data_IF_066638851060
#
_entry.id   IF_066638851060
#
_cell.length_a   1.000
_cell.length_b   1.000
_cell.length_c   1.000
_cell.angle_alpha   90.00
_cell.angle_beta   90.00
_cell.angle_gamma   90.00
#
_symmetry.space_group_name_H-M   'P 1'
#
loop_
_entity.id
_entity.type
_entity.pdbx_description
1 polymer ?
#
# COMPACT_ATOMS: atom_id res chain seq x y z
N UNK A 1 10.10 7.65 -12.75
CA UNK A 1 11.13 7.38 -12.31
C UNK A 1 11.02 5.83 -12.43
N UNK A 2 11.28 5.05 -13.58
CA UNK A 2 11.41 3.57 -13.76
C UNK A 2 11.81 3.05 -12.38
N UNK A 3 11.18 2.31 -11.35
CA UNK A 3 11.73 1.23 -10.58
C UNK A 3 12.68 0.50 -10.92
N UNK A 4 14.16 0.37 -10.26
CA UNK A 4 15.22 -0.89 -10.66
C UNK A 4 14.44 -1.95 -10.75
N UNK A 5 15.33 -3.19 -11.02
CA UNK A 5 15.23 -4.38 -10.76
C UNK A 5 16.43 -5.60 -10.55
N UNK A 6 16.72 -5.41 -9.47
CA UNK A 6 16.15 -5.41 -8.27
C UNK A 6 15.64 -3.77 -7.94
N UNK A 7 14.84 -3.86 -6.91
CA UNK A 7 14.44 -2.50 -6.48
C UNK A 7 15.23 -1.98 -5.57
N UNK A 8 15.68 -0.23 -5.46
CA UNK A 8 16.63 -0.02 -4.38
C UNK A 8 15.50 0.87 -3.74
N UNK A 9 15.96 0.96 -2.44
CA UNK A 9 15.46 1.87 -1.46
C UNK A 9 15.07 3.26 -2.10
N UNK A 10 16.06 3.81 -2.92
CA UNK A 10 15.74 5.67 -3.53
C UNK A 10 14.77 5.39 -4.55
N UNK A 11 14.03 4.09 -4.49
CA UNK A 11 13.10 4.12 -5.85
C UNK A 11 11.59 4.48 -5.58
N UNK A 12 11.42 4.03 -4.11
CA UNK A 12 10.50 4.71 -3.22
C UNK A 12 10.11 6.15 -2.58
N UNK A 13 8.81 6.69 -2.79
CA UNK A 13 9.03 7.90 -2.55
C UNK A 13 9.00 7.79 -0.62
N UNK A 14 8.81 8.95 -0.67
CA UNK A 14 8.77 8.68 1.36
C UNK A 14 7.94 8.23 1.47
N UNK A 15 7.71 7.24 3.08
CA UNK A 15 7.20 6.40 3.29
C UNK A 15 5.53 6.97 3.72
N UNK A 16 5.53 8.17 3.73
CA UNK A 16 3.88 8.77 4.25
C UNK A 16 3.85 8.80 3.10
N UNK A 17 4.28 9.40 2.44
CA UNK A 17 3.84 9.96 0.28
C UNK A 17 3.44 8.42 0.01
N UNK A 18 3.83 7.54 0.32
CA UNK A 18 3.63 5.98 -0.31
C UNK A 18 2.38 5.63 0.24
N UNK A 19 2.42 5.51 1.36
CA UNK A 19 1.10 5.44 2.28
C UNK A 19 -0.15 6.25 1.81
N UNK A 20 -0.05 7.35 1.83
CA UNK A 20 -1.47 8.40 1.46
C UNK A 20 -1.61 8.12 -0.01
N UNK A 21 -0.93 7.78 -0.86
CA UNK A 21 -1.49 7.52 -2.62
C UNK A 21 -2.20 5.85 -2.37
N UNK A 22 -1.55 4.89 -1.67
CA UNK A 22 -2.15 3.76 -1.82
C UNK A 22 -3.44 3.72 -0.76
N UNK A 23 -3.31 4.38 0.43
CA UNK A 23 -4.50 4.73 1.08
C UNK A 23 -5.74 5.58 0.79
N UNK A 24 -5.27 6.33 -0.40
CA UNK A 24 -6.53 6.58 -0.80
C UNK A 24 -7.09 6.05 -2.08
N UNK A 25 -5.83 4.98 -3.35
CA UNK A 25 -7.09 3.94 -3.97
C UNK A 25 -7.42 3.33 -2.80
N UNK A 26 -7.21 3.00 -1.35
CA UNK A 26 -8.24 1.74 -0.58
C UNK A 26 -9.13 2.38 -0.55
N UNK A 27 -9.18 3.67 0.06
CA UNK A 27 -10.74 4.77 0.44
C UNK A 27 -11.06 4.45 -0.50
N UNK A 28 -11.11 4.86 -1.69
CA UNK A 28 -12.25 4.91 -2.78
C UNK A 28 -12.13 3.52 -3.26
N UNK A 29 -12.01 2.86 -2.97
CA UNK A 29 -12.28 1.28 -3.45
C UNK A 29 -12.86 0.41 -2.37
N UNK A 30 -13.08 1.07 -1.26
CA UNK A 30 -13.67 0.71 0.27
C UNK A 30 -15.24 0.47 0.01
N UNK A 31 -15.42 -0.67 0.37
CA UNK A 31 -16.56 -1.47 -0.14
C UNK A 31 -17.22 -2.53 1.14
N UNK A 32 -18.74 -2.45 1.58
CA UNK A 32 -18.83 -3.01 3.06
C UNK A 32 -19.19 -4.37 2.73
N UNK A 33 -19.73 -4.72 1.63
CA UNK A 33 -19.50 -5.90 1.10
C UNK A 33 -18.09 -7.08 1.33
N UNK A 34 -17.27 -6.43 0.64
CA UNK A 34 -16.25 -6.94 0.61
C UNK A 34 -15.21 -7.08 1.97
N UNK A 35 -16.06 -6.16 2.85
CA UNK A 35 -15.03 -5.66 4.93
C UNK A 35 -15.87 -6.79 5.41
N UNK A 36 -17.07 -8.02 4.46
CA UNK A 36 -18.02 -8.57 5.49
C UNK A 36 -16.94 -9.60 4.78
N UNK A 37 -16.08 -9.87 3.91
CA UNK A 37 -15.17 -11.36 3.49
C UNK A 37 -13.83 -11.65 3.87
N UNK A 38 -13.56 -10.83 5.39
CA UNK A 38 -12.18 -11.15 5.79
C UNK A 38 -10.81 -11.52 4.89
N UNK A 39 -10.03 -12.36 5.08
CA UNK A 39 -9.05 -13.18 4.40
C UNK A 39 -9.09 -13.30 3.35
N UNK A 40 -10.41 -13.43 2.42
CA UNK A 40 -10.43 -13.84 0.52
C UNK A 40 -10.94 -12.47 0.13
N UNK A 41 -10.12 -11.30 0.32
CA UNK A 41 -10.66 -9.52 0.01
C UNK A 41 -9.65 -9.25 -1.35
N UNK A 42 -9.99 -8.95 -2.39
CA UNK A 42 -8.81 -8.46 -3.54
C UNK A 42 -8.97 -7.07 -3.95
N UNK A 43 -8.30 -6.84 -4.63
CA UNK A 43 -8.20 -5.36 -4.60
C UNK A 43 -7.28 -4.39 -4.09
N UNK A 44 -7.96 -3.09 -3.60
CA UNK A 44 -6.77 -2.47 -2.67
C UNK A 44 -7.34 -2.42 -0.96
N UNK A 45 -7.45 -2.45 -0.25
CA UNK A 45 -7.96 -1.91 1.19
C UNK A 45 -6.78 -1.75 2.36
N UNK A 46 -7.73 -1.29 3.25
CA UNK A 46 -6.90 -1.14 4.55
C UNK A 46 -7.63 -1.64 5.75
N UNK A 47 -7.29 -2.03 6.52
CA UNK A 47 -8.01 -2.74 8.23
C UNK A 47 -6.94 -2.31 8.79
N UNK A 48 -6.83 -3.41 10.43
CA UNK A 48 -6.16 -2.61 11.05
C UNK A 48 -4.39 -2.86 11.28
N UNK A 49 -4.29 -4.09 10.48
CA UNK A 49 -2.75 -4.45 10.35
C UNK A 49 -2.38 -3.39 9.15
N UNK A 50 -3.03 -3.00 8.24
CA UNK A 50 -2.64 -1.74 6.74
C UNK A 50 -3.02 -2.10 6.35
N UNK A 51 -2.36 -1.35 5.04
CA UNK A 51 -3.15 -1.68 3.24
C UNK A 51 -2.16 -2.70 2.92
N UNK A 52 -3.44 -3.47 2.26
CA UNK A 52 -3.37 -4.74 1.63
C UNK A 52 -3.65 -4.60 0.12
N UNK A 53 -3.20 -5.06 -1.08
CA UNK A 53 -3.71 -5.86 -2.36
C UNK A 53 -3.18 -7.23 -2.60
N UNK A 54 -4.19 -7.53 -2.88
CA UNK A 54 -4.27 -8.63 -3.39
C UNK A 54 -4.95 -9.23 -5.03
N UNK A 55 -4.01 -9.15 -6.17
CA UNK A 55 -5.15 -9.30 -7.65
C UNK A 55 -5.46 -10.73 -7.73
N UNK A 56 -6.02 -11.17 -6.93
CA UNK A 56 -6.07 -12.77 -6.79
C UNK A 56 -5.52 -13.57 -7.93
N UNK A 57 -4.00 -12.97 -8.22
CA UNK A 57 -3.25 -13.80 -9.09
C UNK A 57 -1.78 -14.57 -8.22
N UNK A 58 -0.94 -13.78 -8.66
CA UNK A 58 0.48 -13.82 -8.28
C UNK A 58 1.23 -12.80 -7.86
N UNK A 59 0.30 -11.43 -7.39
CA UNK A 59 0.80 -10.64 -6.76
C UNK A 59 -0.23 -9.83 -5.62
N UNK A 60 0.65 -9.68 -4.52
CA UNK A 60 0.17 -9.32 -2.88
C UNK A 60 0.87 -8.36 -2.47
N UNK A 61 0.83 -7.74 -1.61
CA UNK A 61 1.28 -6.56 -0.69
C UNK A 61 0.61 -6.28 0.46
N UNK A 62 1.45 -6.09 0.96
CA UNK A 62 1.22 -5.47 2.87
C UNK A 62 2.27 -4.01 3.20
N UNK A 63 1.91 -3.10 3.16
CA UNK A 63 2.41 -1.74 4.34
C UNK A 63 1.39 -1.56 5.10
N UNK A 64 2.41 -1.55 6.26
CA UNK A 64 1.61 -1.40 7.40
C UNK A 64 2.68 -0.28 8.18
N UNK A 65 2.33 0.45 9.34
CA UNK A 65 2.47 1.53 10.14
C UNK A 65 3.49 0.40 11.15
N UNK A 66 4.43 0.72 11.79
CA UNK A 66 4.78 0.46 12.43
C UNK A 66 5.35 0.75 14.07
N UNK A 67 4.46 1.88 14.17
CA UNK A 67 4.50 3.19 15.06
C UNK A 67 5.84 4.17 15.15
N UNK A 68 5.80 5.66 15.81
CA UNK A 68 6.91 6.11 15.92
C UNK A 68 7.57 6.90 14.28
N UNK A 69 6.58 6.83 13.33
CA UNK A 69 6.68 6.98 11.72
C UNK A 69 7.42 5.78 11.00
N UNK A 70 7.50 4.78 11.71
CA UNK A 70 8.17 3.82 10.77
C UNK A 70 7.44 3.02 9.93
N UNK A 71 7.42 2.32 9.03
CA UNK A 71 7.33 1.43 7.92
C UNK A 71 7.65 0.25 7.47
N UNK A 72 6.77 -0.59 7.59
CA UNK A 72 7.25 -1.66 6.70
C UNK A 72 6.33 -2.36 5.59
N UNK A 73 7.09 -2.72 4.42
CA UNK A 73 6.65 -2.69 3.32
C UNK A 73 7.17 -3.93 2.34
N UNK A 74 6.33 -4.94 2.19
CA UNK A 74 6.44 -6.49 1.69
C UNK A 74 5.37 -6.98 1.12
N UNK A 75 5.75 -7.94 0.17
CA UNK A 75 4.66 -8.89 -0.56
C UNK A 75 5.20 -9.44 -1.68
N UNK A 76 5.02 -10.03 -2.39
CA UNK A 76 4.88 -10.78 -3.53
C UNK A 76 4.68 -10.73 -4.83
N UNK A 77 5.35 -10.92 -6.21
CA UNK A 77 5.19 -10.64 -7.62
C UNK A 77 6.20 -12.15 -7.81
N UNK A 78 5.08 -12.72 -9.39
CA UNK A 78 5.25 -13.80 -9.97
C UNK A 78 6.75 -13.25 -10.57
N UNK A 79 6.89 -12.10 -10.92
CA UNK A 79 8.03 -11.94 -11.55
C UNK A 79 9.27 -11.61 -10.61
N UNK A 80 9.18 -12.03 -9.37
CA UNK A 80 10.21 -12.02 -8.44
C UNK A 80 10.86 -13.32 -8.14
N UNK A 81 12.53 -13.22 -8.62
CA UNK A 81 13.64 -14.14 -9.06
C UNK A 81 13.88 -14.68 -7.44
N UNK A 82 13.75 -14.16 -6.47
CA UNK A 82 13.91 -14.48 -5.39
C UNK A 82 14.00 -15.53 -4.24
N UNK A 83 12.46 -16.08 -5.05
CA UNK A 83 12.52 -17.31 -4.64
C UNK A 83 13.28 -18.42 -5.79
N UNK A 84 13.69 -18.47 -6.66
CA UNK A 84 14.46 -19.48 -6.99
C UNK A 84 16.19 -18.69 -6.88
N UNK A 85 16.48 -17.76 -6.47
CA UNK A 85 17.72 -17.74 -6.51
C UNK A 85 18.16 -18.85 -5.93
N UNK A 86 19.71 -19.25 -6.14
CA UNK A 86 20.60 -20.33 -5.16
C UNK A 86 22.00 -18.80 -5.14
N UNK A 87 22.60 -19.17 -3.82
CA UNK A 87 22.22 -19.15 -2.50
C UNK A 87 20.84 -18.73 -2.36
N UNK A 88 20.04 -19.08 -1.43
CA UNK A 88 18.58 -18.44 -0.85
C UNK A 88 19.26 -17.11 -0.66
N UNK A 89 18.12 -16.01 -1.20
CA UNK A 89 17.74 -14.79 -0.43
C UNK A 89 17.76 -14.23 0.62
N UNK A 90 18.62 -13.90 1.73
CA UNK A 90 17.57 -13.40 3.17
C UNK A 90 17.07 -12.38 3.15
N UNK A 91 15.86 -11.80 2.64
CA UNK A 91 15.20 -10.67 3.08
C UNK A 91 15.19 -10.03 4.52
N UNK A 92 15.52 -10.50 4.76
CA UNK A 92 15.43 -10.29 6.47
C UNK A 92 16.72 -9.71 7.64
N UNK A 93 18.00 -10.12 6.40
CA UNK A 93 18.95 -10.03 6.84
C UNK A 93 19.50 -8.20 7.14
N UNK A 94 19.72 -7.93 8.36
CA UNK A 94 20.27 -6.42 9.21
C UNK A 94 18.50 -5.40 8.99
N UNK A 95 17.39 -6.45 8.69
CA UNK A 95 16.44 -5.95 9.59
C UNK A 95 16.53 -5.91 10.80
N UNK A 96 15.64 -4.09 11.48
CA UNK A 96 15.55 -3.60 12.46
C UNK A 96 14.37 -4.56 13.48
N UNK A 97 15.17 -4.50 14.94
CA UNK A 97 14.28 -5.73 15.95
C UNK A 97 12.44 -5.59 15.89
N UNK A 98 11.98 -4.36 15.33
CA UNK A 98 10.61 -3.91 15.53
C UNK A 98 10.17 -4.35 14.17
N UNK A 99 10.75 -5.19 13.25
CA UNK A 99 10.22 -5.63 12.09
C UNK A 99 9.48 -7.15 12.59
N UNK A 100 8.15 -7.45 12.02
CA UNK A 100 6.97 -8.64 12.01
C UNK A 100 7.45 -9.86 11.82
N UNK A 101 8.87 -10.30 12.46
CA UNK A 101 9.78 -11.14 12.22
C UNK A 101 8.90 -12.69 11.91
N UNK A 102 7.85 -12.95 13.13
CA UNK A 102 7.33 -13.96 13.09
C UNK A 102 6.65 -14.43 11.41
N UNK A 103 5.81 -13.50 10.98
CA UNK A 103 5.29 -13.13 9.63
C UNK A 103 6.07 -13.17 8.89
N UNK A 104 7.24 -12.46 8.74
CA UNK A 104 8.36 -12.49 7.63
C UNK A 104 8.83 -13.57 7.30
N UNK A 105 8.90 -14.50 8.77
CA UNK A 105 9.98 -15.78 8.28
C UNK A 105 8.80 -16.90 7.78
N UNK A 106 7.46 -16.90 8.69
CA UNK A 106 6.43 -18.05 7.51
C UNK A 106 6.30 -17.55 6.30
N UNK A 107 6.12 -16.59 5.78
CA UNK A 107 6.12 -16.19 4.44
C UNK A 107 7.21 -16.43 3.21
N UNK A 108 8.61 -16.15 4.21
CA UNK A 108 10.24 -16.04 3.65
C UNK A 108 9.80 -18.08 3.18
N UNK A 109 9.93 -18.61 4.65
CA UNK A 109 9.32 -20.11 4.72
C UNK A 109 8.66 -21.06 3.27
N UNK A 110 7.58 -20.31 3.37
CA UNK A 110 6.53 -20.70 2.25
C UNK A 110 6.42 -20.22 1.00
N UNK A 111 7.54 -19.57 0.56
CA UNK A 111 7.87 -19.27 -0.72
C UNK A 111 6.77 -17.63 -1.15
N UNK A 112 6.28 -17.04 -0.71
CA UNK A 112 5.37 -16.50 -0.82
C UNK A 112 6.06 -14.94 -0.24
N UNK A 113 7.30 -14.86 -0.04
CA UNK A 113 7.47 -13.68 0.02
C UNK A 113 9.05 -13.39 -1.47
N UNK A 114 8.61 -12.08 -2.03
CA UNK A 114 9.45 -11.46 -2.93
C UNK A 114 10.63 -10.16 -2.25
N UNK A 115 9.82 -9.81 -1.69
CA UNK A 115 11.21 -8.56 -1.08
C UNK A 115 10.38 -7.73 0.48
N UNK A 116 11.18 -6.99 1.34
CA UNK A 116 11.02 -6.41 2.24
C UNK A 116 12.03 -5.23 2.57
N UNK A 117 11.19 -4.34 2.31
CA UNK A 117 11.48 -2.83 2.67
C UNK A 117 11.16 -1.91 3.62
N UNK A 118 11.78 -1.71 4.89
CA UNK A 118 11.68 -1.08 6.07
C UNK A 118 12.03 0.47 6.02
N UNK A 119 11.25 1.49 6.77
CA UNK A 119 11.49 3.10 6.68
C UNK A 119 11.28 3.39 8.39
N UNK A 120 12.29 4.23 8.67
CA UNK A 120 12.75 4.39 10.10
C UNK A 120 13.08 5.86 9.40
N UNK A 121 12.77 7.27 10.20
CA UNK A 121 13.69 8.31 9.93
C UNK A 121 13.49 8.83 8.93
N UNK A 122 12.45 8.56 8.30
CA UNK A 122 12.17 9.36 6.83
C UNK A 122 13.41 8.70 5.52
N UNK A 123 14.02 7.16 5.91
CA UNK A 123 14.66 6.76 5.02
C UNK A 123 14.32 5.33 4.59
N UNK A 124 14.09 4.79 3.48
CA UNK A 124 13.57 3.46 3.09
C UNK A 124 15.37 2.85 3.51
N UNK A 125 15.08 1.30 3.81
CA UNK A 125 16.28 0.23 3.98
C UNK A 125 15.81 -1.19 3.29
N UNK A 126 16.44 -2.31 2.87
CA UNK A 126 16.03 -3.57 2.80
C UNK A 126 17.23 -4.37 3.16
N UNK A 127 17.17 -5.24 2.70
CA UNK A 127 18.37 -6.21 2.94
C UNK A 127 18.92 -6.23 1.55
N UNK A 128 20.79 -6.22 1.90
CA UNK A 128 21.75 -6.68 0.74
C UNK A 128 21.21 -7.56 0.05
N UNK A 129 20.95 -7.46 -1.73
CA UNK A 129 20.63 -8.26 -2.42
C UNK A 129 21.98 -8.90 -3.03
N UNK A 130 22.04 -10.07 -3.48
CA UNK A 130 22.86 -10.49 -4.47
C UNK A 130 22.91 -9.63 -5.86
N UNK A 131 24.68 -9.59 -6.28
CA UNK A 131 24.61 -8.72 -7.72
C UNK A 131 23.65 -8.93 -8.71
N UNK A 132 24.02 -10.63 -8.66
CA UNK A 132 23.48 -11.60 -9.86
C UNK A 132 21.74 -11.74 -9.59
N UNK A 133 21.17 -11.27 -8.70
CA UNK A 133 19.49 -11.21 -8.63
C UNK A 133 19.11 -10.32 -9.80
N UNK A 134 18.26 -11.03 -10.47
CA UNK A 134 17.40 -10.34 -11.84
C UNK A 134 16.78 -9.34 -11.31
N UNK A 135 15.60 -9.91 -9.80
CA UNK A 135 14.27 -9.28 -10.25
C UNK A 135 13.70 -9.41 -8.60
N UNK A 136 12.96 -8.47 -8.11
CA UNK A 136 12.81 -8.97 -6.34
C UNK A 136 11.19 -8.31 -6.63
N UNK A 137 10.63 -8.36 -7.49
CA UNK A 137 9.18 -7.86 -7.57
C UNK A 137 8.42 -5.98 -7.40
N UNK A 138 9.11 -5.55 -6.67
CA UNK A 138 9.28 -4.29 -6.24
C UNK A 138 8.61 -3.61 -7.44
N UNK A 139 8.68 -3.39 -8.82
CA UNK A 139 7.77 -3.36 -9.62
C UNK A 139 6.35 -3.45 -9.98
N UNK A 140 6.54 -4.55 -10.03
CA UNK A 140 5.01 -4.90 -10.47
C UNK A 140 3.77 -4.46 -9.68
N UNK A 141 4.07 -4.46 -8.27
CA UNK A 141 3.64 -3.93 -7.38
C UNK A 141 3.61 -2.23 -7.26
N UNK A 142 4.15 -1.82 -6.71
CA UNK A 142 4.69 -0.23 -6.32
C UNK A 142 5.00 0.14 -7.33
N UNK A 143 4.96 0.70 -8.62
CA UNK A 143 5.00 1.33 -9.55
C UNK A 143 3.78 2.40 -9.49
N UNK A 144 2.33 2.09 -9.40
CA UNK A 144 1.48 2.14 -9.48
C UNK A 144 1.16 3.20 -8.44
N UNK A 145 2.38 3.36 -7.02
CA UNK A 145 1.79 4.20 -6.28
C UNK A 145 2.93 4.83 -6.03
N UNK A 146 4.31 4.60 -6.51
CA UNK A 146 5.64 5.42 -6.21
C UNK A 146 5.45 6.62 -7.10
N UNK A 147 4.91 6.53 -8.14
CA UNK A 147 4.79 7.31 -9.52
C UNK A 147 3.97 7.93 -9.43
N UNK A 148 3.65 9.46 -9.01
CA UNK A 148 2.03 10.13 -9.09
C UNK A 148 1.10 10.07 -10.79
N UNK A 149 2.26 9.99 -12.06
CA UNK A 149 1.03 9.44 -13.29
C UNK A 149 0.63 8.64 -12.81
N UNK A 150 1.53 7.30 -12.40
CA UNK A 150 0.85 5.51 -12.26
C UNK A 150 -0.47 5.66 -11.25
N UNK A 151 -0.01 6.51 -10.07
CA UNK A 151 -1.74 6.80 -9.17
C UNK A 151 -2.63 7.76 -9.38
N UNK A 152 -2.26 8.34 -10.61
CA UNK A 152 -3.57 9.09 -11.36
C UNK A 152 -3.85 8.12 -12.31
N UNK A 153 -3.18 7.61 -13.13
CA UNK A 153 -4.06 6.20 -13.89
C UNK A 153 -4.56 5.06 -13.25
N UNK A 154 -4.26 4.35 -12.33
CA UNK A 154 -4.50 3.90 -11.23
C UNK A 154 -6.19 4.35 -10.96
N UNK A 155 -6.04 5.55 -10.19
CA UNK A 155 -7.38 6.25 -9.78
C UNK A 155 -8.25 6.65 -11.34
N UNK A 156 -8.07 6.59 -12.26
CA UNK A 156 -8.72 7.16 -13.40
C UNK A 156 -9.44 6.05 -14.28
N UNK A 157 -8.78 5.20 -14.08
CA UNK A 157 -9.10 3.66 -14.71
C UNK A 157 -9.00 2.42 -14.35
N UNK A 158 -8.68 2.19 -13.05
CA UNK A 158 -9.04 1.10 -11.97
C UNK A 158 -10.33 1.85 -11.13
N UNK A 159 -10.01 2.76 -10.22
CA UNK A 159 -11.20 3.09 -9.08
C UNK A 159 -12.42 3.59 -9.72
N UNK A 160 -12.04 4.34 -10.52
CA UNK A 160 -13.22 4.94 -11.36
C UNK A 160 -13.74 4.40 -12.46
N UNK A 161 -13.07 3.27 -12.98
CA UNK A 161 -13.56 2.12 -14.36
C UNK A 161 -15.13 2.30 -14.43
N UNK A 162 -15.78 1.65 -13.38
CA UNK A 162 -16.99 1.34 -12.84
C UNK A 162 -18.02 2.58 -13.18
N UNK A 163 -17.56 3.77 -12.94
CA UNK A 163 -18.88 5.23 -12.54
C UNK A 163 -18.52 6.05 -13.99
N UNK A 164 -19.56 5.69 -14.57
CA UNK A 164 -20.29 6.24 -15.69
C UNK A 164 -20.61 7.90 -15.83
N UNK A 165 -20.99 8.09 -14.38
CA UNK A 165 -21.70 9.29 -14.06
C UNK A 165 -21.10 10.37 -14.51
N UNK A 166 -19.66 10.71 -14.05
CA UNK A 166 -18.77 12.01 -13.99
C UNK A 166 -18.09 11.93 -15.42
N UNK A 167 -17.64 12.95 -16.25
CA UNK A 167 -17.06 13.06 -17.50
C UNK A 167 -15.81 13.13 -17.20
N UNK A 168 -14.72 12.67 -18.45
CA UNK A 168 -13.73 11.83 -17.89
C UNK A 168 -12.82 13.20 -17.43
N UNK A 169 -12.99 14.42 -18.30
CA UNK A 169 -12.07 15.95 -17.92
C UNK A 169 -12.26 16.18 -16.24
N UNK A 170 -13.28 15.84 -15.77
CA UNK A 170 -14.10 16.30 -14.45
C UNK A 170 -13.30 14.94 -13.80
N UNK A 171 -13.13 14.13 -14.14
CA UNK A 171 -12.72 12.77 -13.17
C UNK A 171 -11.15 13.03 -13.05
N UNK A 172 -10.47 13.49 -14.02
CA UNK A 172 -9.13 13.85 -13.80
C UNK A 172 -8.95 14.51 -13.20
N UNK A 173 -9.19 16.17 -13.12
CA UNK A 173 -9.56 17.23 -11.41
C UNK A 173 -9.70 16.79 -10.32
N UNK A 174 -10.77 16.27 -10.18
CA UNK A 174 -11.15 15.17 -8.72
C UNK A 174 -10.72 14.68 -8.44
N UNK A 175 -9.79 13.33 -9.05
CA UNK A 175 -8.41 12.49 -8.73
C UNK A 175 -7.09 13.17 -8.52
N UNK A 176 -6.98 14.52 -9.34
CA UNK A 176 -5.46 15.18 -8.91
C UNK A 176 -5.94 15.92 -7.54
N UNK A 177 -7.07 16.08 -7.52
CA UNK A 177 -7.28 17.48 -6.09
C UNK A 177 -7.72 16.33 -5.11
N UNK A 178 -8.39 15.31 -4.91
CA UNK A 178 -7.79 14.10 -4.00
C UNK A 178 -6.83 13.76 -3.91
N UNK A 179 -6.28 13.11 -4.66
CA UNK A 179 -4.63 12.95 -4.39
C UNK A 179 -3.86 13.82 -3.91
N UNK A 180 -4.01 15.01 -4.04
CA UNK A 180 -2.90 16.22 -3.33
C UNK A 180 -3.34 16.77 -1.95
N UNK A 181 -4.79 16.05 -1.96
CA UNK A 181 -5.48 16.39 -0.76
C UNK A 181 -4.96 15.24 0.57
N UNK A 182 -4.83 13.96 0.01
CA UNK A 182 -4.44 12.93 0.73
C UNK A 182 -2.90 13.18 1.10
N UNK A 183 -2.10 13.15 0.19
CA UNK A 183 -0.49 13.33 0.14
C UNK A 183 -0.01 14.72 1.31
N UNK A 184 -1.24 15.65 1.15
CA UNK A 184 -0.85 16.72 2.56
C UNK A 184 -1.71 16.35 3.84
N UNK A 185 -2.38 15.39 4.02
CA UNK A 185 -3.07 14.88 4.70
C UNK A 185 -4.37 15.96 5.26
N UNK A 186 -4.88 16.54 3.80
CA UNK A 186 -6.09 17.53 4.48
C UNK A 186 -7.38 17.23 3.41
N UNK A 187 -7.29 15.35 3.78
CA UNK A 187 -8.12 14.47 3.05
C UNK A 187 -9.65 15.17 4.23
N UNK A 188 -10.82 15.21 3.03
CA UNK A 188 -11.69 15.45 4.40
C UNK A 188 -13.14 14.55 4.04
N UNK A 189 -13.77 13.91 4.76
CA UNK A 189 -15.31 13.06 4.94
C UNK A 189 -16.15 14.16 3.82
N UNK A 190 -15.75 15.66 4.12
CA UNK A 190 -17.02 16.20 3.30
C UNK A 190 -17.02 16.34 1.06
N UNK A 191 -15.25 15.92 1.15
CA UNK A 191 -14.95 15.77 -0.16
C UNK A 191 -15.39 14.42 -0.54
N UNK A 192 -15.52 12.88 0.10
CA UNK A 192 -16.07 12.11 -0.46
C UNK A 192 -17.50 12.20 -0.02
N UNK A 193 -17.57 12.73 1.04
CA UNK A 193 -19.46 13.07 0.38
C UNK A 193 -20.26 13.32 -0.79
N UNK A 194 -19.30 14.86 -1.32
CA UNK A 194 -19.33 15.31 -2.69
C UNK A 194 -19.30 14.32 -3.51
N UNK A 195 -18.33 13.21 -3.40
CA UNK A 195 -18.04 12.58 -4.49
C UNK A 195 -18.91 11.75 -4.73
N UNK A 196 -19.26 11.68 -3.70
CA UNK A 196 -20.81 10.00 -3.92
C UNK A 196 -21.90 10.76 -4.01
N UNK A 197 -22.04 11.88 -3.73
CA UNK A 197 -23.50 12.76 -4.16
C UNK A 197 -23.27 12.77 -5.63
N UNK A 198 -22.24 13.23 -6.11
CA UNK A 198 -22.58 13.79 -7.28
C UNK A 198 -22.62 12.35 -8.58
N UNK A 199 -22.24 11.09 -7.91
CA UNK A 199 -22.60 9.86 -8.42
C UNK A 199 -23.72 9.16 -8.62
N UNK A 200 -24.25 9.27 -9.53
CA UNK A 200 -26.02 8.26 -9.58
C UNK A 200 -25.78 6.94 -10.07
N UNK A 201 -25.18 5.90 -9.98
CA UNK A 201 -24.73 4.74 -10.32
C UNK A 201 -24.81 3.76 -9.05
N UNK A 202 -24.24 4.67 -7.75
CA UNK A 202 -24.07 3.78 -6.74
C UNK A 202 -22.94 3.14 -6.61
N UNK A 203 -21.60 3.53 -7.39
CA UNK A 203 -20.14 3.31 -7.34
C UNK A 203 -19.90 3.50 -6.38
N UNK A 204 -19.78 4.37 -5.71
CA UNK A 204 -19.25 5.05 -4.39
C UNK A 204 -19.81 4.25 -2.79
N UNK A 205 -19.64 3.34 -2.12
CA UNK A 205 -20.02 3.10 -0.81
C UNK A 205 -19.44 3.96 0.16
N UNK A 206 -20.05 5.04 0.29
CA UNK A 206 -19.34 6.41 1.14
C UNK A 206 -19.12 5.85 2.21
N UNK A 207 -20.33 5.25 3.35
CA UNK A 207 -19.57 4.41 4.60
C UNK A 207 -18.67 3.33 4.46
N UNK A 208 -18.28 2.61 3.74
CA UNK A 208 -17.14 2.45 3.81
C UNK A 208 -15.90 3.08 3.73
N UNK A 209 -15.95 3.90 2.89
CA UNK A 209 -14.67 5.09 2.30
C UNK A 209 -14.56 6.05 3.60
N UNK A 210 -15.58 6.09 4.36
CA UNK A 210 -15.26 6.74 5.81
C UNK A 210 -14.41 6.34 6.68
N UNK A 211 -14.70 4.88 6.34
CA UNK A 211 -14.25 3.90 7.56
C UNK A 211 -12.73 4.06 7.41
N UNK A 212 -12.73 3.48 5.83
CA UNK A 212 -11.18 3.26 5.64
C UNK A 212 -10.57 4.72 5.57
N UNK A 213 -11.37 5.85 5.38
CA UNK A 213 -10.55 7.07 5.49
C UNK A 213 -9.88 7.71 7.42
N UNK A 214 -10.98 6.92 8.53
CA UNK A 214 -10.94 6.85 9.58
C UNK A 214 -9.56 6.12 10.15
N UNK A 215 -9.45 4.88 9.28
CA UNK A 215 -8.25 4.14 9.32
C UNK A 215 -6.67 4.37 8.88
N UNK A 216 -7.32 5.24 7.59
CA UNK A 216 -5.68 5.67 7.14
C UNK A 216 -5.03 6.90 7.86
N UNK A 217 -5.67 7.34 8.40
CA UNK A 217 -5.52 8.66 9.02
C UNK A 217 -4.98 10.06 8.00
N UNK A 218 -5.32 9.85 6.62
CA UNK A 218 -5.88 10.83 5.80
C UNK A 218 -6.44 11.89 5.83
N UNK A 219 -7.20 12.07 7.30
CA UNK A 219 -7.68 13.01 7.18
C UNK A 219 -7.49 14.29 8.29
N UNK A 220 -7.80 15.32 7.72
CA UNK A 220 -7.23 16.76 8.10
C UNK A 220 -7.41 16.84 10.04
N UNK A 221 -5.60 16.94 10.84
CA UNK A 221 -6.25 16.83 11.75
C UNK A 221 -6.30 15.35 12.60
N UNK A 222 -6.45 14.26 11.92
CA UNK A 222 -6.43 13.17 12.32
C UNK A 222 -4.93 12.66 12.72
N UNK A 223 -4.86 11.42 13.86
CA UNK A 223 -3.72 11.44 14.30
C UNK A 223 -2.93 10.48 13.02
N UNK A 224 -1.45 10.39 13.40
CA UNK A 224 -0.71 9.44 12.22
C UNK A 224 -1.67 7.71 12.62
N UNK A 225 -1.57 6.76 10.95
CA UNK A 225 -2.30 5.60 11.65
C UNK A 225 -1.55 5.12 12.46
N UNK A 226 -2.28 4.27 13.12
CA UNK A 226 -2.06 3.45 13.86
C UNK A 226 -1.81 2.46 14.09
N UNK A 227 -0.64 1.90 14.66
CA UNK A 227 0.64 1.08 14.86
C UNK A 227 0.09 -0.35 14.63
N UNK A 228 -0.01 -1.04 13.31
CA UNK A 228 -0.43 -2.49 13.31
C UNK A 228 -0.35 -3.06 14.45
N UNK A 229 -0.82 -3.88 14.40
CA UNK A 229 -0.84 -4.90 15.92
C UNK A 229 0.32 -6.20 15.88
N UNK A 230 0.80 -5.93 14.27
CA UNK A 230 2.11 -6.67 14.04
C UNK A 230 3.28 -6.71 14.23
N UNK A 231 3.35 -5.05 15.32
CA UNK A 231 4.40 -4.51 15.64
C UNK A 231 4.52 -4.42 17.10
N UNK A 232 3.07 -4.72 18.04
CA UNK A 232 3.20 -5.22 19.05
C UNK A 232 4.16 -6.75 19.77
N UNK A 233 4.14 -7.47 18.18
CA UNK A 233 3.87 -9.08 18.81
C UNK A 233 5.84 -9.03 18.47
N UNK A 234 6.49 -8.33 18.49
CA UNK A 234 7.76 -8.51 18.49
C UNK A 234 8.01 -8.37 19.48
N UNK A 235 8.54 -9.62 20.71
CA UNK A 235 9.56 -8.83 22.14
C UNK A 235 10.74 -8.16 21.75
N UNK A 236 10.74 -7.27 22.32
CA UNK A 236 12.43 -6.38 22.75
C UNK A 236 13.41 -7.42 23.17
N UNK A 237 14.23 -8.25 22.09
CA UNK A 237 15.24 -9.19 22.68
C UNK A 237 16.30 -8.24 23.43
N UNK A 238 16.18 -8.25 24.60
CA UNK A 238 17.14 -8.26 25.59
C UNK A 238 18.59 -9.02 25.00
#
# INVERSE_FOLDING_TARGET
>A
MTINRPGLPGDLPPAEELWARWALVAVLEADTEAEGQGVHRSGHWIDAEGLHLDDCGCTWWTFAPMGGGRYVLYGEDESSAVKWHEPGVDMLAQGPDWLPYETLRDLLGSWELGCVYWSEDGAWARAPYPQDLADDGLDCGMSRFAERPECLHLLLYGTWDGCRCTPFEERQETAAALLDAAVRRELTPGALEELAAGCSCGHWDLPAMLRALELSGLAQGSPAPPASPAAAASPLRG
#
